data_IF_857273932377
#
_entry.id   IF_857273932377
#
_cell.length_a   1.000
_cell.length_b   1.000
_cell.length_c   1.000
_cell.angle_alpha   90.00
_cell.angle_beta   90.00
_cell.angle_gamma   90.00
#
_symmetry.space_group_name_H-M   'P 1'
#
loop_
_entity.id
_entity.type
_entity.pdbx_description
1 polymer ?
#
# COMPACT_ATOMS: atom_id res chain seq x y z
N UNK A 1 15.58 2.55 27.37
CA UNK A 1 14.66 2.42 26.10
C UNK A 1 13.68 3.56 26.67
N UNK A 2 13.82 4.62 25.96
CA UNK A 2 12.58 5.56 26.19
C UNK A 2 11.35 5.14 24.76
N UNK A 3 10.57 4.05 25.20
CA UNK A 3 10.25 2.99 24.44
C UNK A 3 8.66 3.98 23.96
N UNK A 4 8.48 5.21 23.78
CA UNK A 4 7.38 5.68 23.03
C UNK A 4 7.90 5.85 21.52
N UNK A 5 7.21 4.91 20.84
CA UNK A 5 6.80 5.99 19.39
C UNK A 5 5.46 6.64 19.73
N UNK A 6 6.06 8.06 19.40
CA UNK A 6 4.61 9.19 19.16
C UNK A 6 3.40 9.15 18.16
N UNK A 7 2.65 7.89 18.77
CA UNK A 7 1.43 7.60 17.88
C UNK A 7 0.80 8.64 17.37
N UNK A 8 0.33 9.73 18.33
CA UNK A 8 -0.65 11.15 17.72
C UNK A 8 0.46 11.67 17.26
N UNK A 9 1.82 12.29 17.16
CA UNK A 9 2.46 12.42 16.41
C UNK A 9 2.86 12.01 15.03
N UNK A 10 2.49 10.80 14.65
CA UNK A 10 2.62 10.10 13.61
C UNK A 10 1.33 10.84 12.66
N UNK A 11 0.28 11.36 12.79
CA UNK A 11 -1.19 11.41 12.46
C UNK A 11 -0.85 12.89 11.43
N UNK A 12 0.05 14.02 12.35
CA UNK A 12 -0.09 15.18 10.99
C UNK A 12 1.43 14.82 10.37
N UNK A 13 1.99 13.50 10.40
CA UNK A 13 3.58 13.52 9.22
C UNK A 13 2.75 13.09 7.94
N UNK A 14 3.69 13.30 7.25
CA UNK A 14 3.28 12.89 5.81
C UNK A 14 3.49 10.97 5.29
N UNK A 15 2.68 10.56 4.89
CA UNK A 15 2.85 8.96 4.79
C UNK A 15 3.78 8.57 4.55
N UNK A 16 4.63 8.89 3.95
CA UNK A 16 6.56 8.95 3.59
C UNK A 16 7.32 8.79 4.79
N UNK A 17 6.55 9.55 5.78
CA UNK A 17 7.71 9.62 6.96
C UNK A 17 6.78 8.42 7.57
N UNK A 18 5.76 8.42 7.99
CA UNK A 18 4.78 7.35 9.10
C UNK A 18 5.58 6.41 8.39
N UNK A 19 5.69 5.70 7.22
CA UNK A 19 6.18 4.44 6.74
C UNK A 19 7.44 4.11 7.37
N UNK A 20 8.39 5.61 6.98
CA UNK A 20 10.12 4.84 7.45
C UNK A 20 10.24 5.17 8.96
N UNK A 21 9.19 5.89 9.95
CA UNK A 21 9.16 5.53 11.69
C UNK A 21 8.58 4.37 11.94
N UNK A 22 7.17 3.77 11.24
CA UNK A 22 6.69 2.27 11.56
C UNK A 22 7.63 1.23 11.37
N UNK A 23 8.43 1.24 10.21
CA UNK A 23 9.42 0.77 9.64
C UNK A 23 11.02 0.52 10.48
N UNK A 24 11.05 1.17 11.20
CA UNK A 24 12.85 1.24 11.89
C UNK A 24 11.81 0.27 13.47
N UNK A 25 11.05 0.16 13.17
CA UNK A 25 10.61 -1.00 14.64
C UNK A 25 10.72 -2.42 14.23
N UNK A 26 11.67 -2.75 15.02
CA UNK A 26 11.95 -4.62 15.16
C UNK A 26 10.73 -5.06 15.07
N UNK A 27 10.39 -5.86 13.84
CA UNK A 27 9.44 -6.74 12.98
C UNK A 27 8.87 -5.87 12.45
N UNK A 28 8.35 -4.82 11.70
CA UNK A 28 8.16 -4.16 10.68
C UNK A 28 8.30 -3.80 9.75
N UNK A 29 7.92 -4.59 8.55
CA UNK A 29 8.62 -4.10 7.37
C UNK A 29 7.84 -3.13 6.40
N UNK A 30 8.65 -2.33 5.82
CA UNK A 30 7.79 -1.31 4.90
C UNK A 30 5.97 -1.67 4.29
N UNK A 31 6.20 -2.76 3.69
CA UNK A 31 4.82 -3.71 3.34
C UNK A 31 3.87 -3.85 4.52
N UNK A 32 4.52 -3.78 5.96
CA UNK A 32 3.44 -3.83 6.87
C UNK A 32 3.31 -2.69 7.14
N UNK A 33 4.41 -1.59 7.23
CA UNK A 33 3.62 -0.19 7.65
C UNK A 33 2.76 0.85 6.75
N UNK A 34 3.28 0.35 5.28
CA UNK A 34 2.15 0.48 4.57
C UNK A 34 0.42 -0.03 4.74
N UNK A 35 0.48 -1.41 5.50
CA UNK A 35 -0.88 -2.06 5.76
C UNK A 35 -1.15 -0.96 6.70
N UNK A 36 -0.39 -0.83 8.00
CA UNK A 36 -0.99 0.07 8.92
C UNK A 36 -1.63 1.09 8.31
N UNK A 37 -0.62 1.79 7.19
CA UNK A 37 -1.43 3.32 7.13
C UNK A 37 -2.68 3.10 6.19
N UNK A 38 -3.07 2.12 5.80
CA UNK A 38 -4.19 1.58 5.26
C UNK A 38 -5.54 1.78 6.52
N UNK A 39 -4.96 0.32 7.26
CA UNK A 39 -6.34 0.03 7.74
C UNK A 39 -6.17 0.51 9.43
N UNK A 40 -5.31 1.29 9.65
CA UNK A 40 -5.24 1.55 11.17
C UNK A 40 -5.17 3.32 11.21
N UNK A 41 -4.31 3.87 10.34
CA UNK A 41 -4.24 5.15 10.24
C UNK A 41 -5.30 5.71 9.40
N UNK A 42 -5.53 5.06 8.54
CA UNK A 42 -6.85 5.56 7.49
C UNK A 42 -6.43 6.37 6.29
N UNK A 43 -4.96 6.79 5.97
CA UNK A 43 -4.43 7.08 4.72
C UNK A 43 -5.10 6.64 3.80
N UNK A 44 -5.77 7.23 2.65
CA UNK A 44 -6.49 7.70 1.78
C UNK A 44 -5.90 7.18 0.48
N UNK A 45 -4.51 7.20 0.17
CA UNK A 45 -3.78 7.23 -1.29
C UNK A 45 -2.58 6.18 -1.05
N UNK A 46 -2.18 4.99 -0.39
CA UNK A 46 -1.73 3.88 -0.10
C UNK A 46 -1.92 2.94 -1.11
N UNK A 47 -1.07 2.57 -1.88
CA UNK A 47 -0.36 1.51 -3.11
C UNK A 47 0.60 1.06 -2.91
N UNK A 48 0.55 -0.49 -2.13
CA UNK A 48 1.91 -0.99 -1.91
C UNK A 48 2.68 -1.83 -3.29
N UNK A 49 3.92 -1.27 -3.57
CA UNK A 49 4.63 -2.42 -4.16
C UNK A 49 4.97 -3.59 -3.76
N UNK A 50 5.21 -3.47 -2.18
CA UNK A 50 5.32 -5.27 -1.70
C UNK A 50 4.66 -6.08 -1.59
N UNK A 51 2.93 -5.43 -1.69
CA UNK A 51 2.13 -6.38 -2.12
C UNK A 51 1.86 -7.02 -2.86
N UNK A 52 1.54 -8.60 -3.23
CA UNK A 52 1.81 -9.64 -4.29
C UNK A 52 0.27 -9.40 -4.63
N UNK A 53 -0.55 -9.43 -4.03
CA UNK A 53 -1.78 -9.46 -4.49
C UNK A 53 -2.40 -8.31 -4.99
N UNK A 54 -1.80 -7.06 -4.67
CA UNK A 54 -2.23 -5.64 -5.72
C UNK A 54 -1.45 -6.09 -6.64
N UNK A 55 -0.16 -5.93 -7.36
CA UNK A 55 0.36 -6.31 -7.81
C UNK A 55 -0.10 -7.89 -9.09
N UNK A 56 -0.63 -8.85 -8.39
CA UNK A 56 -1.41 -9.39 -9.24
C UNK A 56 -2.66 -8.91 -10.23
N UNK A 57 -3.40 -8.49 -8.86
CA UNK A 57 -4.66 -7.43 -9.17
C UNK A 57 -4.46 -6.49 -10.57
N UNK A 58 -3.45 -5.53 -10.35
CA UNK A 58 -3.10 -4.84 -11.31
C UNK A 58 -2.89 -5.96 -12.75
N UNK A 59 -1.94 -6.88 -12.71
CA UNK A 59 -1.61 -7.67 -14.01
C UNK A 59 -2.61 -8.48 -14.49
N UNK A 60 -4.44 -8.62 -13.60
CA UNK A 60 -5.17 -9.11 -14.21
C UNK A 60 -5.91 -7.83 -14.81
N UNK A 61 -6.11 -6.95 -13.94
CA UNK A 61 -7.11 -6.02 -14.59
C UNK A 61 -6.66 -5.33 -15.93
N UNK A 62 -5.33 -5.06 -16.37
CA UNK A 62 -4.89 -4.68 -17.64
C UNK A 62 -3.95 -6.08 -18.52
N UNK A 63 -4.27 -6.69 -18.57
CA UNK A 63 -4.38 -8.17 -19.39
C UNK A 63 -2.49 -8.12 -19.23
N UNK A 64 -1.91 -8.18 -18.27
CA UNK A 64 -0.13 -8.22 -17.99
C UNK A 64 0.12 -9.26 -17.77
N UNK A 65 1.35 -9.75 -18.37
CA UNK A 65 1.88 -11.55 -17.57
C UNK A 65 2.77 -10.76 -16.74
N UNK A 66 3.26 -9.27 -16.74
CA UNK A 66 4.85 -9.05 -15.57
C UNK A 66 4.59 -7.80 -15.65
N UNK A 67 5.03 -7.35 -14.79
CA UNK A 67 4.55 -5.56 -13.96
C UNK A 67 5.87 -5.46 -13.19
N UNK A 68 7.20 -4.60 -13.74
CA UNK A 68 8.33 -3.91 -13.20
C UNK A 68 7.49 -2.58 -12.70
N UNK A 69 8.76 -2.57 -11.73
CA UNK A 69 8.75 -1.29 -10.69
C UNK A 69 8.18 -0.05 -11.25
N UNK A 70 8.95 0.19 -12.79
CA UNK A 70 8.17 1.99 -13.49
C UNK A 70 6.98 1.61 -14.04
N UNK A 71 6.33 0.75 -14.25
CA UNK A 71 4.94 0.61 -14.75
C UNK A 71 4.38 0.69 -13.32
N UNK A 72 4.66 -0.27 -12.39
CA UNK A 72 3.72 0.03 -10.92
C UNK A 72 3.42 1.51 -10.69
N UNK A 73 4.42 2.68 -10.74
CA UNK A 73 5.01 3.77 -9.72
C UNK A 73 3.73 4.91 -11.31
N UNK A 74 3.53 3.98 -12.18
CA UNK A 74 2.88 4.74 -12.96
C UNK A 74 2.10 4.61 -12.91
N UNK A 75 1.24 3.31 -12.27
CA UNK A 75 -0.15 2.51 -12.29
C UNK A 75 -0.89 3.90 -10.09
N UNK A 76 0.33 3.75 -9.49
CA UNK A 76 0.35 3.97 -7.96
C UNK A 76 0.03 5.75 -8.23
N UNK A 77 0.51 6.35 -9.54
CA UNK A 77 0.50 7.99 -9.98
C UNK A 77 -1.12 7.87 -10.78
N UNK A 78 -1.57 6.74 -11.21
CA UNK A 78 -2.90 7.08 -11.68
C UNK A 78 -3.78 6.75 -10.34
N UNK A 79 -3.72 6.24 -9.88
CA UNK A 79 -4.63 5.87 -8.40
C UNK A 79 -4.46 7.00 -7.37
N UNK A 80 -4.11 7.31 -7.63
CA UNK A 80 -3.55 8.65 -6.43
C UNK A 80 -4.71 10.36 -6.63
N UNK A 81 -5.14 11.00 -6.42
CA UNK A 81 -5.33 10.85 -4.33
C UNK A 81 -6.00 9.41 -3.57
N UNK A 82 -6.80 8.36 -4.12
CA UNK A 82 -7.44 7.66 -3.32
C UNK A 82 -6.56 6.26 -3.93
N UNK A 83 -5.33 5.65 -4.21
CA UNK A 83 -4.52 4.79 -3.87
C UNK A 83 -4.88 3.81 -3.02
N UNK A 84 -5.18 4.41 -1.85
CA UNK A 84 -6.11 2.94 -0.69
C UNK A 84 -7.28 2.34 -1.23
N UNK A 85 -8.26 3.50 -1.82
CA UNK A 85 -9.83 3.00 -2.45
C UNK A 85 -9.24 1.83 -3.77
N UNK A 86 -8.20 2.12 -4.58
CA UNK A 86 -7.57 1.00 -5.59
C UNK A 86 -6.94 0.02 -5.50
N UNK A 87 -6.20 0.34 -3.71
CA UNK A 87 -5.63 -1.19 -3.14
C UNK A 87 -6.99 -2.48 -3.17
N UNK A 88 -8.23 -1.66 -2.46
CA UNK A 88 -9.41 -2.65 -2.15
C UNK A 88 -9.82 -3.12 -3.33
N UNK A 89 -10.01 -2.79 -4.24
CA UNK A 89 -10.16 -3.22 -5.43
C UNK A 89 -9.64 -4.50 -6.08
N UNK A 90 -8.47 -3.61 -6.34
CA UNK A 90 -7.00 -4.90 -6.81
C UNK A 90 -7.10 -6.12 -5.85
N UNK A 91 -6.99 -6.16 -4.59
CA UNK A 91 -7.06 -7.44 -3.60
C UNK A 91 -8.42 -7.96 -4.54
N UNK A 92 -9.74 -7.53 -4.47
CA UNK A 92 -10.63 -8.08 -5.18
C UNK A 92 -10.01 -8.94 -6.80
N UNK A 93 -9.99 -8.13 -7.48
CA UNK A 93 -9.47 -8.54 -8.69
C UNK A 93 -8.04 -9.29 -8.74
N UNK A 94 -7.24 -9.51 -7.62
CA UNK A 94 -6.01 -10.84 -7.90
C UNK A 94 -6.40 -11.92 -7.58
N UNK A 95 -7.82 -12.74 -6.79
CA UNK A 95 -8.64 -13.62 -7.16
C UNK A 95 -9.28 -14.09 -8.46
N UNK A 96 -8.50 -13.39 -9.41
CA UNK A 96 -9.63 -13.47 -10.94
C UNK A 96 -10.61 -12.81 -10.86
N UNK A 97 -11.36 -12.21 -11.98
CA UNK A 97 -12.25 -11.68 -12.43
C UNK A 97 -13.58 -13.00 -12.85
N UNK A 98 -13.75 -14.01 -11.44
CA UNK A 98 -14.70 -14.82 -12.29
C UNK A 98 -15.88 -14.57 -11.78
N UNK A 99 -16.78 -14.37 -12.97
CA UNK A 99 -17.94 -13.86 -13.00
C UNK A 99 -18.63 -15.61 -12.72
N UNK A 100 -19.17 -15.04 -11.57
CA UNK A 100 -20.30 -16.11 -11.04
C UNK A 100 -21.52 -16.03 -11.62
#
# INVERSE_FOLDING_TARGET
>A
MSGALDLDGLWQEPDHIVVERLSALRGVGVWTAEMLLIFAFLRPDVLSYGDLAIRRGIMELYGLKTLSKEQFERYRKRYSPYGTTASFYLWRASHGIGIA
#
